data_IF_019952943123
#
_entry.id   IF_019952943123
#
_cell.length_a   1.000
_cell.length_b   1.000
_cell.length_c   1.000
_cell.angle_alpha   90.00
_cell.angle_beta   90.00
_cell.angle_gamma   90.00
#
_symmetry.space_group_name_H-M   'P 1'
#
loop_
_entity.id
_entity.type
_entity.pdbx_description
1 polymer ?
#
# COMPACT_ATOMS: atom_id res chain seq x y z
N UNK A 1 10.86 14.31 26.93
CA UNK A 1 11.61 13.64 25.92
C UNK A 1 10.49 13.65 24.76
N UNK A 2 11.89 13.48 23.75
CA UNK A 2 11.11 13.71 22.42
C UNK A 2 11.23 12.25 21.26
N UNK A 3 9.68 12.46 20.94
CA UNK A 3 9.10 10.77 20.52
C UNK A 3 10.26 11.00 18.68
N UNK A 4 10.50 10.28 18.59
CA UNK A 4 10.71 9.86 17.11
C UNK A 4 9.67 9.65 16.25
N UNK A 5 8.73 9.21 16.61
CA UNK A 5 7.33 9.21 15.72
C UNK A 5 5.92 9.58 16.55
N UNK A 6 5.23 9.89 15.82
CA UNK A 6 3.80 10.23 16.18
C UNK A 6 2.80 9.16 15.75
N UNK A 7 3.12 8.51 14.98
CA UNK A 7 2.36 7.09 14.52
C UNK A 7 3.01 6.31 13.83
N UNK A 8 3.36 5.23 14.47
CA UNK A 8 3.58 4.04 13.87
C UNK A 8 2.27 2.77 13.18
N UNK A 9 2.55 2.52 11.89
CA UNK A 9 1.43 1.29 11.33
C UNK A 9 1.97 0.28 11.33
N UNK A 10 1.58 -0.36 11.57
CA UNK A 10 1.50 -2.00 11.52
C UNK A 10 0.75 -2.63 10.82
N UNK A 11 1.17 -3.28 9.59
CA UNK A 11 0.05 -4.04 8.98
C UNK A 11 0.78 -5.01 7.61
N UNK A 12 -0.49 -4.89 6.61
CA UNK A 12 -0.20 -5.56 5.29
C UNK A 12 -0.59 -4.36 4.30
N UNK A 13 0.45 -4.34 3.68
CA UNK A 13 0.26 -3.39 2.36
C UNK A 13 -0.25 -4.38 1.02
N UNK A 14 -1.28 -4.26 0.45
CA UNK A 14 -1.92 -4.79 -0.85
C UNK A 14 -1.74 -4.39 -1.97
N UNK A 15 -1.48 -4.77 -2.80
CA UNK A 15 -1.84 -4.36 -4.48
C UNK A 15 -3.03 -4.47 -4.78
N UNK A 16 -3.89 -3.37 -5.03
CA UNK A 16 -5.24 -3.74 -5.58
C UNK A 16 -5.36 -3.49 -7.30
N UNK A 17 -5.88 -4.65 -7.82
CA UNK A 17 -6.28 -4.81 -8.96
C UNK A 17 -7.90 -4.35 -8.84
N UNK A 18 -8.14 -3.47 -9.57
CA UNK A 18 -10.16 -2.63 -9.61
C UNK A 18 -10.19 -2.92 -11.23
N UNK A 19 -10.86 -4.21 -11.46
CA UNK A 19 -11.50 -4.18 -12.85
C UNK A 19 -11.90 -2.85 -13.08
N UNK A 20 -12.42 -2.56 -14.76
CA UNK A 20 -12.46 -1.10 -15.13
C UNK A 20 -13.36 -1.67 -16.43
N UNK A 21 -14.42 -0.92 -17.36
CA UNK A 21 -15.19 -1.59 -18.31
C UNK A 21 -14.21 -0.67 -19.18
N UNK A 22 -14.07 -1.59 -20.38
CA UNK A 22 -13.42 -0.75 -21.44
C UNK A 22 -13.46 -1.81 -22.96
N UNK A 23 -14.76 -0.75 -23.57
CA UNK A 23 -14.64 -1.37 -24.91
C UNK A 23 -15.06 -2.78 -24.87
N UNK A 24 -15.50 -3.49 -23.79
CA UNK A 24 -15.88 -5.27 -23.73
C UNK A 24 -14.28 -6.00 -23.21
N UNK A 25 -13.06 -5.19 -22.91
CA UNK A 25 -12.55 -5.78 -22.41
C UNK A 25 -12.08 -6.03 -20.81
N UNK A 26 -11.55 -7.15 -19.84
CA UNK A 26 -11.15 -7.30 -19.02
C UNK A 26 -9.92 -6.45 -18.76
N UNK A 27 -10.06 -5.36 -18.16
CA UNK A 27 -8.79 -4.63 -17.46
C UNK A 27 -9.12 -4.12 -16.24
N UNK A 28 -7.76 -4.16 -15.49
CA UNK A 28 -7.50 -4.16 -14.22
C UNK A 28 -6.39 -2.73 -13.99
N UNK A 29 -6.98 -1.53 -13.21
CA UNK A 29 -5.96 -0.74 -12.80
C UNK A 29 -5.31 -1.01 -11.36
N UNK A 30 -4.02 -1.03 -11.60
CA UNK A 30 -3.36 -1.08 -10.21
C UNK A 30 -3.24 -0.05 -9.64
N UNK A 31 -3.53 -0.37 -8.12
CA UNK A 31 -3.53 0.74 -6.75
C UNK A 31 -2.31 0.21 -5.81
N UNK A 32 -2.15 0.97 -5.13
CA UNK A 32 -1.47 0.52 -3.83
C UNK A 32 -2.63 1.03 -2.72
N UNK A 33 -3.05 -0.44 -2.17
CA UNK A 33 -4.01 -0.32 -1.49
C UNK A 33 -2.99 -1.22 0.14
N UNK A 34 -4.22 -1.38 1.00
CA UNK A 34 -4.02 -1.91 2.90
C UNK A 34 -4.34 -0.50 3.15
N UNK A 35 -5.26 -1.03 4.25
CA UNK A 35 -5.69 0.07 5.15
C UNK A 35 -4.37 1.07 6.21
N UNK A 36 -3.62 0.04 6.60
CA UNK A 36 -2.84 0.74 7.03
C UNK A 36 -1.52 1.76 6.99
N UNK A 37 -1.71 1.25 5.35
CA UNK A 37 -1.03 2.14 4.71
C UNK A 37 -1.38 3.59 4.21
N UNK A 38 -2.69 3.58 3.92
CA UNK A 38 -3.97 4.17 3.41
C UNK A 38 -3.53 5.50 4.60
N UNK A 39 -4.02 5.10 6.18
CA UNK A 39 -3.81 5.73 7.38
C UNK A 39 -2.59 6.35 7.10
N UNK A 40 -1.75 5.65 7.23
CA UNK A 40 -0.17 6.07 7.62
C UNK A 40 0.47 7.39 6.53
N UNK A 41 -0.48 7.41 5.26
CA UNK A 41 -0.12 8.00 4.55
C UNK A 41 -0.42 9.40 4.67
N UNK A 42 -2.02 9.64 5.25
CA UNK A 42 -2.79 10.47 5.39
C UNK A 42 -2.41 11.24 6.60
N UNK A 43 -1.98 10.47 7.66
CA UNK A 43 -1.33 11.09 8.58
C UNK A 43 -0.03 11.73 8.73
N UNK A 44 0.88 11.19 7.61
CA UNK A 44 2.17 12.04 7.10
C UNK A 44 1.76 13.17 6.21
N UNK A 45 0.62 13.08 5.32
CA UNK A 45 0.32 14.27 4.77
C UNK A 45 -0.12 15.41 5.58
N UNK A 46 -0.69 14.87 6.84
CA UNK A 46 -1.18 16.52 7.89
C UNK A 46 0.03 16.92 9.13
N UNK A 47 0.82 16.27 8.69
CA UNK A 47 2.50 16.84 9.25
C UNK A 47 3.06 15.68 10.47
N UNK A 48 2.27 14.47 10.73
CA UNK A 48 2.67 14.01 11.52
C UNK A 48 4.17 12.79 11.27
N UNK A 49 5.03 12.63 12.25
CA UNK A 49 6.10 11.80 11.82
C UNK A 49 5.59 10.87 12.06
N UNK A 50 5.68 9.82 10.73
CA UNK A 50 5.07 8.64 10.81
C UNK A 50 6.18 7.54 10.48
N UNK A 51 5.88 6.39 10.38
CA UNK A 51 6.55 4.81 10.47
C UNK A 51 5.78 3.75 9.77
N UNK A 52 6.01 3.20 9.16
CA UNK A 52 5.59 1.67 8.55
C UNK A 52 6.35 0.85 9.09
N UNK A 53 5.55 -0.44 9.80
CA UNK A 53 6.38 -1.63 9.89
C UNK A 53 5.15 -2.69 9.41
N UNK A 54 6.15 -3.96 8.64
CA UNK A 54 5.43 -4.95 8.24
C UNK A 54 6.94 -5.64 6.96
N UNK A 55 5.89 -6.05 6.15
CA UNK A 55 7.04 -6.63 4.91
C UNK A 55 6.09 -6.20 3.80
N UNK A 56 6.88 -6.08 2.35
CA UNK A 56 6.33 -5.86 1.66
C UNK A 56 7.25 -7.04 0.44
N UNK A 57 6.67 -7.71 -0.42
CA UNK A 57 7.38 -8.48 -1.49
C UNK A 57 8.40 -8.14 -2.34
N UNK A 58 9.73 -9.04 -2.51
CA UNK A 58 10.42 -8.85 -2.89
C UNK A 58 10.06 -8.61 -4.82
N UNK A 59 9.89 -7.62 -5.30
CA UNK A 59 9.00 -7.61 -5.86
C UNK A 59 8.92 -6.14 -7.20
N UNK A 60 8.32 -6.19 -8.29
CA UNK A 60 7.57 -4.69 -8.27
C UNK A 60 7.00 -4.03 -7.74
N UNK A 61 5.67 -4.52 -6.75
CA UNK A 61 4.81 -4.13 -6.12
C UNK A 61 5.05 -3.71 -4.92
N UNK A 62 6.16 -4.46 -4.59
CA UNK A 62 6.90 -4.02 -3.21
C UNK A 62 7.49 -2.72 -3.55
N UNK A 63 8.30 -2.67 -4.47
CA UNK A 63 9.08 -1.17 -4.76
C UNK A 63 8.33 -0.22 -4.94
N UNK A 64 6.92 -0.24 -5.35
CA UNK A 64 6.04 0.86 -5.40
C UNK A 64 5.87 1.45 -4.58
N UNK A 65 5.54 0.44 -3.14
CA UNK A 65 5.28 1.02 -1.85
C UNK A 65 6.23 1.33 -0.83
N UNK A 66 7.44 0.94 -1.35
CA UNK A 66 8.61 1.52 -0.59
C UNK A 66 8.59 3.47 -0.87
N UNK A 67 8.60 3.39 -2.38
CA UNK A 67 8.57 4.31 -3.14
C UNK A 67 7.19 5.11 -3.09
N UNK A 68 6.70 4.89 -2.76
CA UNK A 68 5.11 6.22 -2.20
C UNK A 68 5.45 6.21 -0.34
N UNK A 69 6.15 5.87 0.35
CA UNK A 69 6.71 6.12 1.47
C UNK A 69 7.36 6.73 1.28
N UNK A 70 8.73 6.74 0.85
CA UNK A 70 9.79 7.96 0.52
C UNK A 70 9.31 8.82 0.33
N UNK A 71 7.82 9.01 -1.27
CA UNK A 71 7.60 10.42 -1.30
C UNK A 71 7.06 10.67 -0.44
N UNK A 72 5.67 9.87 0.30
CA UNK A 72 4.88 10.89 1.31
C UNK A 72 5.57 11.08 2.90
N UNK A 73 7.20 10.76 2.79
CA UNK A 73 7.89 10.64 4.14
C UNK A 73 7.79 10.04 5.20
N UNK A 74 7.05 8.44 4.89
CA UNK A 74 6.98 7.83 6.05
C UNK A 74 8.09 6.90 5.89
N UNK A 75 8.66 6.93 7.34
CA UNK A 75 9.87 5.89 7.31
C UNK A 75 9.48 4.78 7.55
N UNK A 76 10.07 4.01 6.38
CA UNK A 76 10.35 2.36 5.91
C UNK A 76 11.21 1.70 6.98
N UNK A 77 12.08 2.47 7.15
CA UNK A 77 13.27 1.83 7.92
C UNK A 77 12.96 -0.09 8.81
N UNK A 78 11.42 0.04 9.18
CA UNK A 78 11.07 -1.31 9.88
C UNK A 78 10.12 -2.06 8.36
N UNK A 79 10.53 -1.52 7.90
CA UNK A 79 9.75 -2.04 6.49
C UNK A 79 10.76 -3.70 5.83
N UNK A 80 10.36 -4.64 5.72
CA UNK A 80 11.11 -6.22 5.41
C UNK A 80 10.64 -6.67 4.02
N UNK A 81 12.40 -6.52 3.03
CA UNK A 81 11.94 -7.24 2.16
C UNK A 81 12.57 -8.38 1.56
N UNK A 82 12.02 -9.63 2.75
CA UNK A 82 12.40 -11.09 2.46
C UNK A 82 12.45 -11.27 1.19
N UNK A 83 13.99 -11.98 0.46
CA UNK A 83 14.41 -12.04 -0.61
C UNK A 83 13.63 -13.18 -1.35
N UNK A 84 12.85 -13.14 -2.39
CA UNK A 84 12.43 -13.88 -3.16
C UNK A 84 10.66 -14.36 -2.51
N UNK A 85 10.29 -13.00 -1.72
CA UNK A 85 8.81 -12.84 -1.37
C UNK A 85 7.54 -12.41 -1.88
N UNK A 86 6.36 -12.52 -2.01
CA UNK A 86 5.57 -11.63 -3.09
C UNK A 86 5.08 -10.68 -2.23
N UNK A 87 4.65 -9.37 -2.46
CA UNK A 87 3.60 -8.61 -1.92
C UNK A 87 2.37 -9.17 -1.97
N UNK A 88 1.39 -8.99 -0.93
CA UNK A 88 0.16 -9.57 -1.28
C UNK A 88 -0.65 -8.73 -2.15
N UNK A 89 -1.58 -9.51 -2.84
CA UNK A 89 -2.55 -8.76 -3.82
C UNK A 89 -4.37 -9.26 -3.88
N UNK A 90 -5.10 -8.02 -4.27
CA UNK A 90 -6.34 -8.72 -4.12
C UNK A 90 -7.18 -7.91 -5.41
N UNK A 91 -8.24 -8.50 -5.71
CA UNK A 91 -8.76 -7.93 -7.09
C UNK A 91 -10.11 -7.39 -6.58
N UNK A 92 -10.75 -6.22 -7.12
CA UNK A 92 -12.13 -5.77 -7.36
C UNK A 92 -12.43 -6.14 -8.39
N UNK A 93 -13.66 -6.50 -8.76
CA UNK A 93 -14.97 -6.89 -9.72
C UNK A 93 -15.90 -6.50 -9.30
N UNK A 94 -16.54 -6.23 -10.12
CA UNK A 94 -18.32 -5.39 -10.04
C UNK A 94 -18.86 -6.62 -11.15
N UNK A 95 -20.05 -7.26 -10.39
CA UNK A 95 -21.12 -7.91 -10.95
C UNK A 95 -21.78 -7.33 -11.45
N UNK A 96 -23.57 -8.10 -12.23
CA UNK A 96 -24.50 -6.82 -12.67
C UNK A 96 -24.64 -5.63 -12.02
N UNK A 97 -24.82 -6.12 -10.85
CA UNK A 97 -25.41 -5.06 -9.55
C UNK A 97 -24.63 -4.28 -9.17
N UNK A 98 -23.32 -4.15 -9.81
CA UNK A 98 -22.88 -3.24 -9.32
C UNK A 98 -21.60 -3.97 -8.06
N UNK A 99 -21.51 -3.58 -6.99
CA UNK A 99 -19.72 -4.37 -6.26
C UNK A 99 -20.17 -5.68 -5.99
N UNK A 100 -19.08 -6.69 -6.19
CA UNK A 100 -18.91 -7.88 -5.12
C UNK A 100 -18.06 -7.69 -4.24
#
# INVERSE_FOLDING_TARGET
MQRDFDLLAFGEPLMEFAEVARGGEHLFLPGLGGDTSNVIVAAARQGARTAFMGAVGDDPFGRRFLELWDREGVDRSFVRTPKGSQTGIYFISYGPDGHE
#
